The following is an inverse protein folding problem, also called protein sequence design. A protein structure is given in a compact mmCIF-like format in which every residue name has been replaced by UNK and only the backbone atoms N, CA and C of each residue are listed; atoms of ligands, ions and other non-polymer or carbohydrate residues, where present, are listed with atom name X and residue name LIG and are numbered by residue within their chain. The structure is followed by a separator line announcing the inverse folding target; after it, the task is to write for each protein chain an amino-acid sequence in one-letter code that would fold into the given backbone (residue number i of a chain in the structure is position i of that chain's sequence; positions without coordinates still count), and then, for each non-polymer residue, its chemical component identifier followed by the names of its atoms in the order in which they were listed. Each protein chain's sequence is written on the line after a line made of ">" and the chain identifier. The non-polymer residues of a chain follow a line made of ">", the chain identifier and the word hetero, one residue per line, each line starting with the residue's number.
data_IF_806668389713
#
_entry.id   IF_806668389713
#
_cell.length_a   1.000
_cell.length_b   1.000
_cell.length_c   1.000
_cell.angle_alpha   90.00
_cell.angle_beta   90.00
_cell.angle_gamma   90.00
#
_symmetry.space_group_name_H-M   'P 1'
#
loop_
_entity.id
_entity.type
_entity.pdbx_description
1 polymer ?
#
# COMPACT_ATOMS: atom_id res chain seq x y z
N UNK A 1 12.40 -17.27 -48.65
CA UNK A 1 12.16 -18.11 -47.22
C UNK A 1 10.86 -17.72 -46.94
N UNK A 2 9.82 -18.87 -46.58
CA UNK A 2 8.65 -18.53 -47.25
C UNK A 2 7.75 -18.07 -46.06
N UNK A 3 6.96 -17.05 -45.87
CA UNK A 3 6.92 -16.12 -45.07
C UNK A 3 5.84 -17.18 -43.86
N UNK A 4 5.32 -17.56 -44.37
CA UNK A 4 4.45 -18.57 -43.35
C UNK A 4 5.16 -19.48 -42.41
N UNK A 5 6.43 -19.88 -42.75
CA UNK A 5 7.18 -20.27 -41.95
C UNK A 5 7.34 -19.46 -40.61
N UNK A 6 7.90 -18.61 -40.94
CA UNK A 6 8.25 -17.36 -39.97
C UNK A 6 6.74 -16.64 -38.65
N UNK A 7 5.74 -16.82 -39.80
CA UNK A 7 4.43 -16.40 -38.70
C UNK A 7 3.96 -17.35 -37.63
N UNK A 8 4.05 -18.76 -38.20
CA UNK A 8 4.20 -20.01 -37.59
C UNK A 8 5.31 -20.06 -36.17
N UNK A 9 6.07 -19.57 -36.01
CA UNK A 9 6.96 -19.23 -35.48
C UNK A 9 7.01 -18.15 -34.14
N UNK A 10 6.41 -17.08 -34.50
CA UNK A 10 6.11 -16.10 -34.15
C UNK A 10 4.62 -16.14 -33.01
N UNK A 11 4.05 -16.92 -33.62
CA UNK A 11 2.85 -16.91 -33.23
C UNK A 11 2.47 -18.44 -32.25
N UNK A 12 3.42 -19.29 -32.04
CA UNK A 12 3.62 -20.22 -31.50
C UNK A 12 4.60 -19.82 -30.38
N UNK A 13 5.82 -18.56 -29.92
CA UNK A 13 6.60 -18.17 -29.03
C UNK A 13 5.59 -17.19 -28.09
N UNK A 14 4.35 -16.54 -28.88
CA UNK A 14 3.95 -15.35 -27.91
C UNK A 14 2.43 -16.44 -27.23
N UNK A 15 1.74 -17.61 -27.63
CA UNK A 15 0.73 -18.09 -26.98
C UNK A 15 1.25 -19.00 -25.77
N UNK A 16 2.54 -19.20 -26.04
CA UNK A 16 3.43 -20.13 -25.06
C UNK A 16 3.61 -19.21 -24.01
N UNK A 17 4.26 -17.96 -23.93
CA UNK A 17 4.86 -16.99 -22.88
C UNK A 17 3.74 -16.56 -22.21
N UNK A 18 2.28 -15.99 -23.16
CA UNK A 18 1.61 -15.78 -22.16
C UNK A 18 0.42 -16.86 -21.40
N UNK A 19 0.25 -17.84 -22.30
CA UNK A 19 0.03 -18.99 -21.27
C UNK A 19 0.72 -19.47 -19.72
N UNK A 20 1.95 -19.69 -20.29
CA UNK A 20 2.43 -19.51 -18.94
C UNK A 20 2.68 -18.76 -17.71
N UNK A 21 2.65 -17.21 -18.12
CA UNK A 21 2.06 -16.15 -17.10
C UNK A 21 0.86 -16.39 -16.82
N UNK A 22 -0.25 -16.49 -17.56
CA UNK A 22 -1.86 -16.61 -17.07
C UNK A 22 -1.42 -17.95 -15.60
N UNK A 23 -0.82 -19.25 -16.31
CA UNK A 23 -1.42 -20.13 -15.41
C UNK A 23 -0.05 -19.91 -13.92
N UNK A 24 0.89 -19.49 -14.33
CA UNK A 24 1.41 -19.12 -12.94
C UNK A 24 0.78 -18.36 -11.80
N UNK A 25 -0.44 -17.01 -12.24
CA UNK A 25 -1.13 -16.43 -11.33
C UNK A 25 -2.12 -16.94 -10.83
N UNK A 26 -3.13 -18.45 -11.71
CA UNK A 26 -3.59 -19.13 -10.99
C UNK A 26 -3.52 -20.03 -10.34
N UNK A 27 -2.62 -20.97 -10.41
CA UNK A 27 -2.09 -22.19 -9.79
C UNK A 27 -1.30 -21.70 -8.00
N UNK A 28 -1.01 -20.77 -8.14
CA UNK A 28 0.11 -20.22 -6.83
C UNK A 28 -1.16 -19.62 -5.92
N UNK A 29 -2.18 -20.16 -5.43
CA UNK A 29 -3.24 -19.37 -4.32
C UNK A 29 -2.26 -19.18 -2.78
N UNK A 30 -1.62 -19.99 -2.71
CA UNK A 30 -0.64 -20.48 -1.53
C UNK A 30 0.29 -19.32 -1.39
N UNK A 31 1.08 -19.12 -2.07
CA UNK A 31 1.93 -17.78 -2.24
C UNK A 31 1.31 -16.34 -2.02
N UNK A 32 0.55 -16.61 -2.65
CA UNK A 32 -0.54 -14.99 -2.71
C UNK A 32 -0.80 -14.89 -1.35
N UNK A 33 -1.60 -15.49 -0.58
CA UNK A 33 -1.43 -15.97 1.43
C UNK A 33 -0.05 -15.56 1.84
N UNK A 34 0.55 -16.32 1.77
CA UNK A 34 1.68 -16.35 2.42
C UNK A 34 1.88 -14.77 2.19
N UNK A 35 2.22 -14.08 1.57
CA UNK A 35 2.62 -12.82 0.96
C UNK A 35 1.89 -11.88 1.41
N UNK A 36 0.26 -12.24 1.82
CA UNK A 36 -0.71 -11.59 2.28
C UNK A 36 -0.16 -11.30 3.90
N UNK A 37 -0.26 -12.39 4.38
CA UNK A 37 -0.25 -12.62 5.61
C UNK A 37 1.26 -11.87 6.40
N UNK A 38 2.77 -11.99 5.99
CA UNK A 38 3.75 -11.44 5.60
C UNK A 38 4.03 -9.65 5.77
N UNK A 39 2.68 -9.70 4.98
CA UNK A 39 2.36 -8.25 5.10
C UNK A 39 1.63 -7.54 5.95
N UNK A 40 0.70 -8.16 6.50
CA UNK A 40 -0.06 -8.27 7.73
C UNK A 40 1.10 -8.01 8.86
N UNK A 41 1.36 -8.69 9.18
CA UNK A 41 2.49 -8.60 10.24
C UNK A 41 3.39 -7.83 10.42
N UNK A 42 3.36 -7.93 8.88
CA UNK A 42 4.96 -6.46 8.66
C UNK A 42 4.27 -5.41 9.21
N UNK A 43 3.07 -4.87 8.85
CA UNK A 43 1.82 -4.05 9.21
C UNK A 43 1.46 -3.89 10.92
N UNK A 44 0.98 -5.02 11.54
CA UNK A 44 0.83 -5.07 12.94
C UNK A 44 2.19 -4.14 13.73
N UNK A 45 3.20 -4.25 13.29
CA UNK A 45 4.44 -4.25 13.90
C UNK A 45 5.06 -2.93 13.32
N UNK A 46 4.96 -2.46 12.53
CA UNK A 46 4.85 -1.09 11.81
C UNK A 46 3.97 -0.23 13.07
N UNK A 47 2.89 -0.63 13.11
CA UNK A 47 1.58 0.12 14.39
C UNK A 47 2.48 0.11 15.62
N UNK A 48 3.28 -0.99 16.19
CA UNK A 48 3.87 -0.84 17.44
C UNK A 48 5.29 0.11 17.66
N UNK A 49 5.70 0.03 15.67
CA UNK A 49 6.96 0.39 16.05
C UNK A 49 7.41 1.78 15.79
N UNK A 50 5.79 2.56 15.11
CA UNK A 50 5.93 3.71 14.90
C UNK A 50 4.56 4.32 15.30
N UNK A 51 4.06 4.10 16.49
CA UNK A 51 3.09 4.46 17.02
C UNK A 51 2.14 5.71 15.89
N UNK A 52 2.80 6.90 16.66
CA UNK A 52 1.98 8.16 16.17
C UNK A 52 1.92 8.47 14.79
N UNK A 53 3.05 8.22 13.96
CA UNK A 53 2.89 8.28 12.61
C UNK A 53 2.20 7.80 11.67
N UNK A 54 1.93 6.30 12.16
CA UNK A 54 1.06 5.36 11.78
C UNK A 54 -0.63 5.55 11.94
N UNK A 55 -1.05 5.99 13.44
CA UNK A 55 -1.81 6.29 13.38
C UNK A 55 -2.54 7.80 12.92
N UNK A 56 -2.06 9.09 13.03
CA UNK A 56 -2.35 9.81 11.77
C UNK A 56 -2.39 9.93 10.36
N UNK A 57 -1.47 8.71 9.57
CA UNK A 57 -1.96 8.39 8.78
C UNK A 57 -3.18 7.76 8.03
N UNK A 58 -3.30 6.63 9.51
CA UNK A 58 -4.96 6.20 9.83
C UNK A 58 -5.90 6.90 9.67
N UNK A 59 -5.58 8.23 10.72
CA UNK A 59 -6.77 9.28 10.85
C UNK A 59 -6.99 10.12 9.69
N UNK A 60 -5.68 9.88 9.03
CA UNK A 60 -6.10 10.98 7.75
C UNK A 60 -6.74 9.99 6.42
N UNK A 61 -6.27 8.85 6.11
CA UNK A 61 -6.62 8.38 5.25
C UNK A 61 -8.63 7.50 5.32
N UNK A 62 -8.76 7.91 6.43
CA UNK A 62 -10.14 7.52 7.43
C UNK A 62 -11.12 8.86 7.24
N UNK A 63 -10.54 9.49 7.62
CA UNK A 63 -11.41 11.14 7.45
C UNK A 63 -12.62 11.43 6.48
N UNK A 64 -13.21 12.09 6.34
CA UNK A 64 -14.08 12.37 5.07
C UNK A 64 -13.73 13.00 4.15
N UNK A 65 -12.92 13.68 4.30
CA UNK A 65 -12.66 14.90 3.51
C UNK A 65 -11.42 14.78 2.86
N UNK A 66 -10.65 13.62 3.13
CA UNK A 66 -9.16 13.08 3.24
C UNK A 66 -9.90 11.74 2.21
N UNK A 67 -10.64 11.10 2.47
CA UNK A 67 -10.35 9.91 1.62
C UNK A 67 -10.09 9.60 0.22
N UNK A 68 -10.51 10.24 -0.95
CA UNK A 68 -10.09 10.73 -1.82
C UNK A 68 -8.31 10.65 -2.29
N UNK A 69 -7.83 11.41 -0.85
CA UNK A 69 -6.28 11.50 -1.42
C UNK A 69 -5.53 10.00 -1.27
N UNK A 70 -4.41 10.08 -2.39
CA UNK A 70 -3.21 8.82 -2.58
C UNK A 70 -1.95 9.81 -2.68
N UNK A 71 -1.79 10.55 -1.77
CA UNK A 71 -0.37 11.36 -2.28
C UNK A 71 0.00 12.27 -0.87
N UNK A 72 0.92 11.88 -0.62
CA UNK A 72 1.33 12.84 0.40
C UNK A 72 2.84 13.58 0.45
N UNK A 73 3.05 14.12 1.06
CA UNK A 73 4.38 14.93 1.33
C UNK A 73 5.17 14.68 2.42
N UNK A 74 6.70 14.57 2.85
CA UNK A 74 6.75 14.47 3.82
C UNK A 74 8.48 15.85 4.14
N UNK A 75 7.61 16.81 4.56
CA UNK A 75 8.47 17.67 4.50
C UNK A 75 8.81 18.90 6.00
N UNK A 76 10.04 19.28 5.92
CA UNK A 76 10.33 20.23 7.08
C UNK A 76 9.01 21.70 7.53
N UNK A 77 8.61 21.23 8.78
CA UNK A 77 7.65 22.03 9.34
C UNK A 77 7.51 23.54 8.86
N UNK A 78 8.60 24.83 8.44
CA UNK A 78 8.29 25.76 7.56
C UNK A 78 8.67 25.44 6.18
N UNK A 79 8.36 24.33 5.58
CA UNK A 79 8.60 24.27 4.32
C UNK A 79 7.21 24.50 3.20
N UNK A 80 7.20 25.33 2.56
CA UNK A 80 6.35 25.99 1.79
C UNK A 80 6.08 24.95 0.23
N UNK A 81 4.65 24.33 0.35
CA UNK A 81 4.46 24.21 -0.96
C UNK A 81 3.28 24.37 -1.89
N UNK A 82 3.48 24.36 -2.41
CA UNK A 82 2.22 25.10 -3.25
C UNK A 82 1.73 23.94 -4.47
N UNK A 83 0.49 23.40 -4.18
CA UNK A 83 -0.07 22.42 -5.02
C UNK A 83 -1.44 22.74 -5.83
N UNK A 84 -1.48 22.55 -6.48
CA UNK A 84 -3.06 22.51 -7.18
C UNK A 84 -3.71 21.04 -6.85
N UNK A 85 -3.29 20.14 -6.22
CA UNK A 85 -3.76 18.83 -6.34
C UNK A 85 -4.16 18.55 -4.43
N UNK A 86 -5.02 18.26 -3.91
CA UNK A 86 -4.64 18.09 -2.59
C UNK A 86 -3.68 16.48 -2.38
N UNK A 87 -3.37 17.00 -1.59
CA UNK A 87 -2.53 15.81 -0.80
C UNK A 87 -1.88 15.85 0.50
N UNK A 88 -1.50 14.75 1.17
CA UNK A 88 -1.47 14.84 2.55
C UNK A 88 0.08 15.78 2.95
N UNK A 89 0.27 15.77 3.99
CA UNK A 89 1.87 16.41 4.46
C UNK A 89 2.00 16.29 5.56
N UNK A 90 3.18 15.73 6.05
CA UNK A 90 3.31 14.90 7.02
C UNK A 90 5.27 15.81 7.75
N UNK A 91 5.43 16.03 8.56
CA UNK A 91 6.64 16.49 9.46
C UNK A 91 7.50 15.50 9.05
N UNK A 92 8.96 16.01 8.65
CA UNK A 92 10.06 15.41 8.48
C UNK A 92 10.86 14.87 10.14
N UNK A 93 10.61 13.95 10.49
CA UNK A 93 11.10 13.51 11.61
C UNK A 93 12.61 12.49 11.72
N UNK A 94 12.92 12.00 13.03
CA UNK A 94 13.82 11.47 12.79
C UNK A 94 13.55 9.64 12.92
N UNK A 95 11.76 9.87 12.69
CA UNK A 95 11.34 8.40 13.34
C UNK A 95 10.66 8.30 12.26
N UNK A 96 10.17 9.18 10.97
CA UNK A 96 9.19 8.95 10.34
C UNK A 96 10.38 8.36 9.19
N UNK A 97 11.50 8.50 8.66
CA UNK A 97 11.96 7.95 7.75
C UNK A 97 12.37 6.67 7.23
N UNK A 98 12.73 5.84 8.59
CA UNK A 98 12.81 4.39 8.80
C UNK A 98 11.18 4.12 8.55
N UNK A 99 10.42 4.34 9.12
CA UNK A 99 8.73 4.17 9.18
C UNK A 99 8.85 4.07 7.44
N UNK A 100 8.92 5.14 6.32
CA UNK A 100 8.11 4.99 4.88
C UNK A 100 9.45 3.96 4.15
N UNK A 101 10.52 4.26 4.52
CA UNK A 101 11.16 2.97 4.22
C UNK A 101 10.91 1.33 4.31
N UNK A 102 10.11 1.23 5.65
CA UNK A 102 9.59 -0.25 5.59
C UNK A 102 8.38 0.13 5.12
N UNK A 103 7.36 0.97 4.97
CA UNK A 103 6.20 1.35 4.56
C UNK A 103 6.47 0.79 2.83
N UNK A 104 7.16 1.15 2.21
CA UNK A 104 8.01 1.21 0.81
C UNK A 104 8.10 -0.30 0.50
N UNK A 105 9.16 -0.86 1.36
CA UNK A 105 9.59 -2.05 1.16
C UNK A 105 8.60 -3.22 1.34
N UNK A 106 6.93 -2.73 2.13
CA UNK A 106 5.99 -3.67 2.16
C UNK A 106 4.68 -3.70 0.94
N UNK A 107 5.50 -2.14 0.03
CA UNK A 107 5.02 -2.17 -1.03
C UNK A 107 3.49 -1.37 -0.47
N UNK A 108 3.20 -0.78 0.19
CA UNK A 108 1.87 0.29 0.99
C UNK A 108 2.26 1.77 0.30
N UNK A 109 3.18 2.05 0.17
CA UNK A 109 3.76 3.01 -0.59
C UNK A 109 4.63 2.88 -1.63
N UNK A 110 4.81 4.02 -2.84
CA UNK A 110 5.80 3.86 -3.82
C UNK A 110 6.17 5.74 -3.87
N UNK A 111 7.60 5.68 -3.38
CA UNK A 111 8.29 7.15 -3.69
C UNK A 111 7.63 7.61 -5.33
N UNK A 112 7.15 8.48 -5.68
CA UNK A 112 7.39 9.01 -7.00
C UNK A 112 9.27 9.80 -7.34
N UNK A 113 9.18 9.81 -8.35
CA UNK A 113 10.51 10.05 -9.08
C UNK A 113 10.46 11.81 -8.72
N UNK A 114 10.75 12.46 -8.11
CA UNK A 114 11.40 13.68 -8.02
C UNK A 114 11.97 14.25 -6.93
N UNK A 115 12.30 15.67 -6.48
CA UNK A 115 13.33 15.69 -5.37
C UNK A 115 12.81 16.05 -4.23
N UNK A 116 12.03 15.69 -3.59
CA UNK A 116 11.48 15.97 -2.41
C UNK A 116 11.16 14.23 -2.05
N UNK A 117 10.64 13.97 -1.05
CA UNK A 117 10.13 13.21 -0.36
C UNK A 117 8.16 12.68 -0.29
N UNK A 118 8.34 12.57 -1.83
CA UNK A 118 6.78 12.21 -1.93
C UNK A 118 6.14 11.14 -2.54
N UNK A 119 5.22 10.61 -2.17
CA UNK A 119 5.24 9.24 -1.43
C UNK A 119 3.04 9.45 -2.25
N UNK A 120 3.43 8.30 -3.06
CA UNK A 120 1.85 7.73 -3.51
C UNK A 120 1.27 6.37 -2.88
N UNK A 121 0.30 6.22 -2.35
CA UNK A 121 -0.65 5.28 -1.41
C UNK A 121 -0.56 4.06 -2.41
N UNK A 122 -0.86 3.38 -1.99
CA UNK A 122 -1.51 1.78 -2.57
C UNK A 122 -3.01 1.29 -1.94
N UNK A 123 -3.81 1.55 -2.69
CA UNK A 123 -5.20 0.65 -2.31
C UNK A 123 -5.12 -0.51 -1.44
N UNK A 124 -4.33 -1.10 -1.85
CA UNK A 124 -3.99 -2.42 -0.72
C UNK A 124 -3.93 -2.07 0.80
N UNK A 125 -2.97 -1.05 0.88
CA UNK A 125 -3.04 -0.56 2.09
C UNK A 125 -4.17 0.37 2.71
N UNK A 126 -4.62 0.72 1.85
CA UNK A 126 -5.73 1.57 1.97
C UNK A 126 -7.16 0.71 2.46
N UNK A 127 -7.58 -0.55 2.07
CA UNK A 127 -8.29 -1.83 2.20
C UNK A 127 -7.71 -2.35 3.56
N UNK A 128 -6.78 -2.23 3.84
CA UNK A 128 -6.14 -3.08 5.26
C UNK A 128 -5.93 -2.35 6.16
N UNK A 129 -6.40 -1.00 6.38
CA UNK A 129 -6.16 0.01 7.28
C UNK A 129 -7.69 0.04 7.64
N UNK A 130 -8.56 -0.12 6.50
CA UNK A 130 -10.41 -0.13 6.73
C UNK A 130 -11.11 -1.13 7.88
N UNK A 131 -10.06 -2.59 7.35
CA UNK A 131 -10.40 -3.75 7.44
C UNK A 131 -9.86 -4.02 9.41
N UNK A 132 -9.17 -3.48 9.59
CA UNK A 132 -8.34 -2.92 11.35
C UNK A 132 -9.17 -1.97 11.37
N UNK A 133 -9.80 -1.14 11.16
CA UNK A 133 -10.72 -0.11 12.00
C UNK A 133 -12.12 -1.11 11.97
N UNK A 134 -12.44 -2.12 11.08
CA UNK A 134 -13.77 -2.36 11.13
C UNK A 134 -13.71 -3.81 12.38
N UNK A 135 -12.40 -4.46 12.39
CA UNK A 135 -12.43 -5.46 13.55
C UNK A 135 -11.95 -4.62 14.80
N UNK A 136 -11.43 -3.30 15.15
CA UNK A 136 -11.73 -2.56 15.94
C UNK A 136 -12.98 -1.93 16.82
N UNK A 137 -13.81 -1.85 15.66
CA UNK A 137 -15.30 -1.56 16.13
C UNK A 137 -15.91 -2.40 16.43
N UNK A 138 -15.91 -3.71 16.26
CA UNK A 138 -16.17 -5.20 15.90
C UNK A 138 -15.71 -5.59 17.92
N UNK A 139 -15.06 -5.78 18.17
CA UNK A 139 -13.71 -5.99 19.56
C UNK A 139 -14.44 -5.10 20.80
N UNK A 140 -14.41 -3.84 20.27
CA UNK A 140 -15.47 -2.75 21.64
C UNK A 140 -16.52 -3.00 21.81
N UNK A 141 -17.46 -2.97 20.28
CA UNK A 141 -18.76 -3.62 20.49
C UNK A 141 -18.99 -4.58 21.90
N UNK A 142 -18.58 -6.04 21.99
CA UNK A 142 -18.30 -7.37 22.52
C UNK A 142 -18.06 -6.68 23.78
N UNK A 143 -17.81 -5.70 23.93
CA UNK A 143 -17.09 -5.74 25.57
C UNK A 143 -18.13 -4.67 26.52
N UNK A 144 -19.08 -3.93 25.45
CA UNK A 144 -19.95 -3.74 26.52
C UNK A 144 -20.96 -3.82 26.51
N UNK A 145 -21.06 -4.84 25.94
CA UNK A 145 -22.95 -5.76 26.41
C UNK A 145 -22.33 -7.09 27.45
N UNK A 146 -20.79 -6.58 27.83
CA UNK A 146 -20.60 -7.67 29.02
C UNK A 146 -20.71 -7.17 30.82
N UNK A 147 -21.59 -5.87 30.99
CA UNK A 147 -21.33 -5.35 31.79
C UNK A 147 -22.48 -4.51 31.66
N UNK A 148 -23.82 -5.16 32.29
CA UNK A 148 -25.08 -5.27 33.03
C UNK A 148 -25.06 -5.98 34.42
#
# INVERSE_FOLDING_TARGET
>A
MNISFIYGFFTGCFVTVIGRHCLQKFINPQQCSELIDTKKVGLDKLFNDYPDFMNTIKEDLTASNCKTIREFFVVDKDAILNSSIPRLRYELSAEILPALNRLESLGYIEKLKNNCLHYKIEEDFVSQLKQIISSDSYDNAIKDDGKL
#
